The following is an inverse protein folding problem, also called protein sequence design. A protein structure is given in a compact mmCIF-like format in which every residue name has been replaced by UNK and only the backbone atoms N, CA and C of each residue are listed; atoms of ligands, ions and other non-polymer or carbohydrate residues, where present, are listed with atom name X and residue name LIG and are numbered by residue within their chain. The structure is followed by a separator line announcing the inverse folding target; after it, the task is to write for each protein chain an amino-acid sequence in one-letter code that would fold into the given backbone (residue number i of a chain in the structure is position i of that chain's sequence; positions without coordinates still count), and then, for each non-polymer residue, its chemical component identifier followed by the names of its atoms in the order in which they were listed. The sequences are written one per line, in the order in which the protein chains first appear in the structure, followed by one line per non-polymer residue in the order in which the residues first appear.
data_IF_442172106946
#
_entry.id   IF_442172106946
#
_cell.length_a   1.000
_cell.length_b   1.000
_cell.length_c   1.000
_cell.angle_alpha   90.00
_cell.angle_beta   90.00
_cell.angle_gamma   90.00
#
_symmetry.space_group_name_H-M   'P 1'
#
loop_
_entity.id
_entity.type
_entity.pdbx_description
1 polymer ?
#
# COMPACT_ATOMS: atom_id res chain seq x y z
N UNK A 1 -10.66 7.62 -18.11
CA UNK A 1 -11.18 6.77 -17.11
C UNK A 1 -10.36 7.35 -15.43
N UNK A 2 -11.14 7.58 -14.44
CA UNK A 2 -10.70 7.78 -13.38
C UNK A 2 -10.54 5.94 -12.85
N UNK A 3 -8.85 6.42 -12.30
CA UNK A 3 -8.08 5.37 -11.84
C UNK A 3 -9.04 5.33 -10.13
N UNK A 4 -9.90 4.47 -10.22
CA UNK A 4 -10.07 4.23 -9.07
C UNK A 4 -8.97 3.25 -8.00
N UNK A 5 -8.56 4.00 -6.93
CA UNK A 5 -8.02 3.09 -5.63
C UNK A 5 -8.74 1.82 -5.42
N UNK A 6 -8.58 0.81 -4.91
CA UNK A 6 -9.55 -0.39 -4.51
C UNK A 6 -9.97 0.53 -3.56
N UNK A 7 -11.01 1.58 -3.27
CA UNK A 7 -11.61 1.81 -2.75
C UNK A 7 -12.94 1.37 -2.21
N UNK A 8 -12.72 0.76 -0.89
CA UNK A 8 -13.91 0.36 0.14
C UNK A 8 -15.52 1.53 0.36
N UNK A 9 -16.39 1.70 -0.42
CA UNK A 9 -17.36 2.50 0.57
C UNK A 9 -17.84 1.45 0.65
N UNK A 10 -18.39 1.90 2.18
CA UNK A 10 -19.89 1.59 2.51
C UNK A 10 -21.17 1.42 2.26
N UNK A 11 -21.59 0.20 1.51
CA UNK A 11 -23.20 0.29 1.10
C UNK A 11 -23.54 0.43 -0.38
N UNK A 12 -24.59 -0.76 -0.66
CA UNK A 12 -25.14 -1.02 -1.77
C UNK A 12 -24.93 -2.29 -2.44
N UNK A 13 -25.65 -2.79 -2.01
CA UNK A 13 -25.39 -4.21 -3.18
C UNK A 13 -26.70 -3.92 -4.56
N UNK A 14 -25.88 -3.51 -5.73
CA UNK A 14 -26.63 -4.06 -6.92
C UNK A 14 -26.29 -4.98 -7.22
N UNK A 15 -27.21 -6.06 -7.47
CA UNK A 15 -27.28 -7.29 -8.20
C UNK A 15 -27.01 -7.01 -9.63
N UNK A 16 -26.03 -7.01 -9.94
CA UNK A 16 -25.45 -7.81 -11.75
C UNK A 16 -24.78 -8.80 -11.68
N UNK A 17 -25.60 -10.00 -12.09
CA UNK A 17 -25.15 -11.63 -12.46
C UNK A 17 -24.26 -11.45 -13.06
N UNK A 18 -22.88 -12.25 -12.69
CA UNK A 18 -21.93 -12.84 -12.97
C UNK A 18 -21.14 -13.95 -11.86
N UNK A 19 -21.68 -15.31 -12.46
CA UNK A 19 -21.01 -16.16 -11.26
C UNK A 19 -20.05 -16.37 -10.44
N UNK A 20 -21.03 -15.54 -8.78
CA UNK A 20 -20.46 -14.84 -7.90
C UNK A 20 -20.38 -16.34 -6.86
N UNK A 21 -18.71 -16.89 -6.37
CA UNK A 21 -18.91 -17.62 -5.42
C UNK A 21 -18.57 -16.84 -3.91
N UNK A 22 -19.73 -17.03 -3.33
CA UNK A 22 -20.07 -16.31 -2.17
C UNK A 22 -19.13 -16.58 -1.27
N UNK A 23 -18.44 -15.96 -1.03
CA UNK A 23 -17.64 -15.75 0.62
C UNK A 23 -18.21 -16.04 1.67
N UNK A 24 -18.88 -16.64 2.40
CA UNK A 24 -19.48 -16.61 3.69
C UNK A 24 -18.79 -16.50 5.03
N UNK A 25 -19.39 -15.39 5.34
CA UNK A 25 -19.01 -15.13 7.10
C UNK A 25 -19.11 -15.68 7.95
N UNK A 26 -18.24 -16.49 8.25
CA UNK A 26 -18.43 -17.20 9.44
C UNK A 26 -17.05 -16.78 10.34
N UNK A 27 -17.62 -16.27 11.00
CA UNK A 27 -17.42 -16.46 12.48
C UNK A 27 -16.26 -17.20 13.16
N UNK A 28 -14.72 -16.97 12.92
CA UNK A 28 -13.97 -17.41 13.74
C UNK A 28 -13.73 -19.06 13.79
N UNK A 29 -13.57 -19.83 13.14
CA UNK A 29 -12.48 -20.88 12.85
C UNK A 29 -10.98 -20.44 12.54
N UNK A 30 -9.71 -20.52 13.15
CA UNK A 30 -8.44 -19.83 12.94
C UNK A 30 -7.66 -20.93 12.01
N UNK A 31 -8.39 -21.98 11.64
CA UNK A 31 -8.29 -23.26 10.28
C UNK A 31 -9.02 -22.63 9.28
N UNK A 32 -10.33 -21.48 9.09
CA UNK A 32 -10.58 -21.62 8.04
C UNK A 32 -10.27 -20.61 7.23
N UNK A 33 -10.30 -20.56 5.91
CA UNK A 33 -9.64 -19.80 4.65
C UNK A 33 -10.19 -17.73 4.95
N UNK A 34 -9.21 -17.48 5.23
CA UNK A 34 -9.42 -15.78 5.13
C UNK A 34 -9.94 -15.46 3.95
N UNK A 35 -10.92 -14.52 3.96
CA UNK A 35 -11.97 -14.23 2.95
C UNK A 35 -11.30 -12.82 2.35
N UNK A 36 -10.36 -12.97 1.66
CA UNK A 36 -9.69 -11.66 0.87
C UNK A 36 -10.63 -10.92 0.17
N UNK A 37 -10.99 -9.54 0.67
CA UNK A 37 -11.67 -8.51 -0.04
C UNK A 37 -11.46 -8.34 -1.43
N UNK A 38 -12.03 -8.23 -2.72
CA UNK A 38 -12.18 -7.79 -3.72
C UNK A 38 -10.81 -6.96 -4.11
N UNK A 39 -10.17 -7.12 -5.10
CA UNK A 39 -8.53 -6.46 -5.07
C UNK A 39 -7.75 -6.33 -4.56
N UNK A 40 -7.65 -7.10 -3.75
CA UNK A 40 -6.76 -7.67 -2.80
C UNK A 40 -5.74 -8.43 -3.17
N UNK A 41 -5.72 -9.11 -4.27
CA UNK A 41 -4.95 -10.02 -5.03
C UNK A 41 -4.63 -10.06 -6.94
N UNK A 42 -4.08 -9.85 -7.19
CA UNK A 42 -3.32 -9.81 -8.76
C UNK A 42 -3.84 -11.58 -9.08
N UNK A 43 -4.77 -11.62 -9.68
CA UNK A 43 -5.94 -13.16 -10.56
C UNK A 43 -5.13 -13.11 -11.53
N UNK A 44 -4.21 -12.53 -12.21
CA UNK A 44 -3.52 -12.59 -13.53
C UNK A 44 -2.36 -14.01 -13.28
N UNK A 45 -1.92 -14.16 -11.82
CA UNK A 45 -0.96 -15.20 -11.78
C UNK A 45 -1.55 -16.60 -10.93
N UNK A 46 -2.76 -16.58 -10.43
CA UNK A 46 -3.48 -17.30 -9.58
C UNK A 46 -5.32 -17.62 -10.12
N UNK A 47 -5.33 -18.73 -10.05
CA UNK A 47 -6.32 -19.51 -10.35
C UNK A 47 -7.70 -20.06 -9.52
N UNK A 48 -8.52 -19.69 -9.20
CA UNK A 48 -9.38 -20.70 -8.05
C UNK A 48 -9.45 -20.28 -7.11
N UNK A 49 -10.30 -20.43 -6.10
CA UNK A 49 -10.00 -21.07 -4.85
C UNK A 49 -8.62 -21.04 -3.51
N UNK A 50 -8.45 -19.40 -3.93
CA UNK A 50 -7.33 -19.08 -2.95
C UNK A 50 -7.59 -19.17 -1.75
N UNK A 51 -6.58 -19.77 -0.97
CA UNK A 51 -7.25 -20.12 0.75
C UNK A 51 -6.14 -19.58 1.50
N UNK A 52 -5.49 -18.98 2.35
CA UNK A 52 -4.98 -18.69 3.07
C UNK A 52 -5.20 -19.13 4.09
N UNK A 53 -4.51 -19.50 5.50
CA UNK A 53 -4.58 -19.16 7.02
C UNK A 53 -4.84 -18.27 7.24
N UNK A 54 -4.99 -17.78 8.21
CA UNK A 54 -4.68 -16.06 8.67
C UNK A 54 -3.53 -15.94 8.89
N UNK A 55 -2.69 -17.03 9.75
CA UNK A 55 -1.07 -17.13 9.95
C UNK A 55 -0.35 -17.09 8.56
N UNK A 56 -0.32 -17.51 7.71
CA UNK A 56 0.01 -18.25 6.67
C UNK A 56 0.30 -16.34 5.76
N UNK A 57 -0.83 -16.16 5.27
CA UNK A 57 -1.70 -14.66 4.90
C UNK A 57 -0.25 -13.59 5.73
N UNK A 58 -0.43 -13.42 6.65
CA UNK A 58 0.96 -12.81 7.56
C UNK A 58 1.84 -12.84 7.40
N UNK A 59 2.24 -14.22 7.08
CA UNK A 59 3.99 -14.53 6.94
C UNK A 59 3.75 -13.98 5.38
N UNK A 60 3.16 -14.32 4.52
CA UNK A 60 3.04 -13.90 2.89
C UNK A 60 3.65 -11.62 3.18
N UNK A 61 2.63 -11.49 3.83
CA UNK A 61 2.83 -9.92 3.74
C UNK A 61 4.36 -9.58 4.10
N UNK A 62 4.54 -10.03 5.90
CA UNK A 62 5.27 -10.03 6.36
C UNK A 62 7.32 -10.34 4.82
N UNK A 63 7.08 -10.98 4.29
CA UNK A 63 7.92 -11.78 3.49
C UNK A 63 7.97 -10.54 1.93
N UNK A 64 6.56 -9.89 1.86
CA UNK A 64 6.57 -8.90 0.65
C UNK A 64 7.40 -7.49 1.62
N UNK A 65 7.14 -7.20 2.45
CA UNK A 65 7.30 -6.21 3.18
C UNK A 65 9.13 -6.45 2.64
N UNK A 66 9.64 -7.37 3.19
CA UNK A 66 10.99 -7.41 3.47
C UNK A 66 11.82 -7.38 1.82
N UNK A 67 10.78 -8.41 1.27
CA UNK A 67 11.45 -8.52 -0.18
C UNK A 67 11.91 -7.23 -1.01
N UNK A 68 10.18 -6.32 -0.87
CA UNK A 68 10.14 -5.18 -1.52
C UNK A 68 11.38 -4.25 -0.78
N UNK A 69 11.32 -4.12 0.55
CA UNK A 69 12.18 -3.37 1.10
C UNK A 69 13.96 -3.19 0.84
N UNK A 70 14.06 -4.62 0.78
CA UNK A 70 15.77 -5.20 0.17
C UNK A 70 15.73 -4.65 -1.53
N UNK A 71 14.96 -4.93 -2.02
CA UNK A 71 14.80 -4.80 -3.93
C UNK A 71 14.96 -2.83 -3.94
N UNK A 72 14.11 -2.26 -3.07
CA UNK A 72 14.16 -1.06 -3.20
C UNK A 72 15.54 -0.44 -2.49
N UNK A 73 16.09 -0.77 -1.42
CA UNK A 73 17.86 -0.39 -1.05
C UNK A 73 18.41 -0.68 -1.90
N UNK A 74 18.32 -2.25 -2.54
CA UNK A 74 19.40 -2.18 -3.73
C UNK A 74 20.01 -1.39 -4.85
N UNK A 75 18.46 -1.11 -5.30
CA UNK A 75 18.08 0.36 -6.28
C UNK A 75 18.12 1.96 -5.88
N UNK A 76 18.64 1.54 -4.54
CA UNK A 76 19.14 2.85 -4.35
C UNK A 76 17.36 3.89 -4.20
N UNK A 77 16.54 3.11 -4.44
CA UNK A 77 15.08 4.04 -4.39
C UNK A 77 14.91 4.36 -2.61
N UNK A 78 14.51 5.40 -2.36
CA UNK A 78 14.30 6.20 -1.18
C UNK A 78 12.46 5.71 -0.98
N UNK A 79 12.68 4.79 0.02
CA UNK A 79 11.42 4.22 0.20
C UNK A 79 10.72 4.26 1.61
N UNK A 80 9.64 3.95 2.13
CA UNK A 80 9.23 3.35 3.31
C UNK A 80 8.21 3.16 3.88
N UNK A 81 7.59 2.41 4.73
CA UNK A 81 5.99 1.81 4.79
C UNK A 81 4.64 3.03 5.39
N UNK A 82 3.62 3.07 4.54
CA UNK A 82 3.01 3.34 4.44
C UNK A 82 1.06 3.12 4.54
N UNK A 83 0.28 3.50 5.06
CA UNK A 83 -0.77 3.40 5.22
C UNK A 83 -1.35 2.18 6.48
N UNK A 84 -1.30 1.33 6.08
CA UNK A 84 -1.98 -0.34 7.24
C UNK A 84 -0.54 -0.22 7.25
N UNK A 85 0.43 -0.61 6.64
CA UNK A 85 1.58 -1.41 7.13
C UNK A 85 2.25 -0.36 7.98
N UNK A 86 2.58 1.15 7.77
CA UNK A 86 3.22 2.39 8.81
C UNK A 86 2.19 1.79 9.75
N UNK A 87 0.77 1.64 10.15
CA UNK A 87 0.03 1.70 11.28
C UNK A 87 0.50 0.12 11.83
N UNK A 88 0.86 -1.06 11.42
CA UNK A 88 1.63 -2.00 11.92
C UNK A 88 2.37 -1.70 12.14
N UNK A 89 3.83 -1.12 11.95
CA UNK A 89 5.01 -1.22 12.19
C UNK A 89 5.08 -0.06 13.70
N UNK A 90 4.14 0.87 14.02
CA UNK A 90 3.96 1.57 14.87
C UNK A 90 3.20 1.17 16.37
N UNK A 91 1.79 0.52 16.12
CA UNK A 91 1.58 -0.34 16.74
C UNK A 91 1.40 -1.91 17.40
N UNK A 92 2.33 -2.58 16.38
CA UNK A 92 2.44 -4.50 16.65
C UNK A 92 4.07 -4.56 16.45
N UNK A 93 5.21 -3.48 15.72
CA UNK A 93 5.93 -3.69 15.33
C UNK A 93 5.93 -4.94 14.71
N UNK A 94 5.41 -4.73 13.79
CA UNK A 94 4.73 -5.85 12.61
C UNK A 94 3.53 -5.67 11.49
N UNK A 95 3.35 -6.51 10.88
CA UNK A 95 2.18 -6.18 10.09
C UNK A 95 0.66 -6.52 10.65
N UNK A 96 -0.55 -5.49 10.74
CA UNK A 96 -1.60 -5.56 11.36
C UNK A 96 -2.30 -7.37 11.61
N UNK A 97 -2.84 -7.72 12.38
CA UNK A 97 -3.04 -9.59 12.37
C UNK A 97 -4.54 -9.27 11.62
N UNK A 98 -5.27 -8.51 11.10
CA UNK A 98 -6.18 -8.96 10.12
C UNK A 98 -5.62 -8.23 8.54
N UNK A 99 -4.84 -7.42 8.35
CA UNK A 99 -4.29 -6.54 7.10
C UNK A 99 -4.37 -7.77 6.02
N UNK A 100 -4.20 -7.43 4.56
CA UNK A 100 -4.41 -8.49 3.45
C UNK A 100 -3.64 -8.00 2.19
N UNK A 101 -2.89 -6.31 2.34
CA UNK A 101 -2.03 -5.65 1.65
C UNK A 101 -0.54 -5.39 2.20
N UNK A 102 0.18 -4.91 1.76
CA UNK A 102 1.05 -4.08 1.86
C UNK A 102 1.06 -2.63 1.06
N UNK A 103 1.46 -1.64 1.67
CA UNK A 103 1.52 -0.21 1.03
C UNK A 103 3.50 0.02 1.65
N UNK A 104 3.67 1.17 0.71
CA UNK A 104 4.42 1.88 0.32
C UNK A 104 4.48 3.11 0.08
N UNK A 105 5.33 4.31 0.18
CA UNK A 105 5.42 5.39 -0.38
C UNK A 105 7.34 5.58 -1.13
N UNK A 106 7.22 6.13 -1.59
CA UNK A 106 8.25 6.12 -3.18
C UNK A 106 8.36 7.40 -3.14
N UNK A 107 9.89 8.27 -3.79
CA UNK A 107 9.69 9.58 -3.64
C UNK A 107 9.55 9.53 -5.27
N UNK A 108 9.57 10.59 -6.09
CA UNK A 108 9.81 10.84 -7.69
C UNK A 108 11.01 10.67 -8.09
N UNK A 109 11.57 10.55 -7.77
CA UNK A 109 13.35 10.22 -8.26
C UNK A 109 13.20 8.88 -8.28
N UNK A 110 12.73 8.09 -7.14
CA UNK A 110 12.90 6.32 -7.15
C UNK A 110 11.66 5.97 -8.08
N UNK A 111 10.62 6.62 -8.32
CA UNK A 111 9.90 6.41 -9.54
C UNK A 111 9.92 6.20 -10.83
N UNK A 112 10.48 7.76 -11.59
CA UNK A 112 11.63 7.97 -12.26
C UNK A 112 12.50 6.65 -12.95
N UNK A 113 13.10 6.23 -11.81
CA UNK A 113 14.23 5.42 -11.81
C UNK A 113 13.69 3.96 -12.13
N UNK A 114 12.88 3.51 -11.68
CA UNK A 114 12.06 2.48 -11.84
C UNK A 114 11.34 2.04 -13.45
N UNK A 115 10.47 3.18 -13.76
CA UNK A 115 10.12 3.72 -14.93
C UNK A 115 10.91 3.09 -15.66
N UNK A 116 12.34 4.20 -15.97
CA UNK A 116 13.12 3.84 -16.82
C UNK A 116 14.21 3.04 -16.91
N UNK A 117 14.35 2.36 -16.12
CA UNK A 117 15.63 1.34 -15.62
C UNK A 117 15.04 0.11 -15.79
N UNK A 118 15.40 -0.89 -16.48
CA UNK A 118 15.41 -1.97 -15.83
C UNK A 118 16.34 -2.83 -15.19
N UNK A 119 15.23 -3.51 -13.84
CA UNK A 119 15.82 -3.62 -12.46
C UNK A 119 15.78 -5.60 -12.60
N UNK A 120 16.42 -5.79 -12.08
CA UNK A 120 16.79 -7.35 -11.64
C UNK A 120 15.47 -7.71 -10.45
N UNK A 121 14.46 -8.15 -10.57
CA UNK A 121 13.67 -8.68 -9.59
C UNK A 121 13.45 -10.09 -9.87
N UNK A 122 13.92 -10.53 -8.65
CA UNK A 122 13.98 -11.84 -8.01
C UNK A 122 12.57 -12.93 -8.24
N UNK A 123 12.83 -14.11 -8.76
CA UNK A 123 11.35 -14.87 -8.44
C UNK A 123 11.58 -15.05 -7.22
N UNK A 124 9.90 -15.31 -6.82
CA UNK A 124 8.76 -15.61 -7.45
C UNK A 124 8.32 -14.50 -7.44
N UNK A 125 8.61 -12.85 -7.74
CA UNK A 125 8.28 -11.76 -7.71
C UNK A 125 8.34 -11.17 -9.15
N UNK A 126 7.39 -10.40 -9.05
CA UNK A 126 7.21 -9.24 -10.94
C UNK A 126 7.11 -7.94 -9.94
N UNK A 127 7.63 -6.79 -10.85
CA UNK A 127 7.25 -5.66 -10.60
C UNK A 127 6.39 -4.64 -11.96
N UNK A 128 5.23 -4.13 -11.36
CA UNK A 128 4.76 -3.44 -12.64
C UNK A 128 4.42 -2.00 -12.16
N UNK A 129 5.02 -1.17 -13.22
CA UNK A 129 5.36 0.42 -13.38
C UNK A 129 4.25 0.82 -14.18
N UNK A 130 3.04 1.47 -13.82
CA UNK A 130 2.87 2.61 -14.65
C UNK A 130 3.34 3.34 -15.80
N UNK A 131 3.37 3.83 -17.12
CA UNK A 131 4.33 4.59 -17.70
C UNK A 131 5.61 4.03 -18.31
N UNK A 132 5.95 2.98 -17.66
CA UNK A 132 7.09 2.24 -18.01
C UNK A 132 7.35 1.33 -19.53
N UNK A 133 8.57 1.61 -20.29
CA UNK A 133 8.61 1.11 -21.56
C UNK A 133 9.52 -0.50 -21.03
N UNK A 134 10.10 -0.57 -20.16
CA UNK A 134 11.00 -1.64 -19.45
C UNK A 134 10.37 -2.51 -18.26
N UNK A 135 9.20 -2.28 -17.93
CA UNK A 135 8.25 -2.74 -16.99
C UNK A 135 6.88 -3.33 -17.33
N UNK A 136 6.18 -3.89 -17.27
CA UNK A 136 4.83 -4.59 -17.88
C UNK A 136 4.24 -3.32 -16.78
N UNK A 137 3.26 -2.69 -17.33
CA UNK A 137 2.36 -1.65 -16.65
C UNK A 137 1.24 -2.98 -16.11
N UNK A 138 0.94 -4.02 -16.07
CA UNK A 138 0.14 -4.26 -15.36
C UNK A 138 -1.14 -4.15 -14.78
N UNK A 139 -2.08 -2.82 -15.02
CA UNK A 139 -2.88 -2.56 -15.20
C UNK A 139 -2.98 -1.54 -14.60
N UNK A 140 -1.97 -0.60 -13.95
CA UNK A 140 -1.23 0.07 -12.72
C UNK A 140 -1.64 1.86 -13.81
N UNK A 141 -1.71 2.86 -12.88
CA UNK A 141 -2.55 3.73 -13.22
C UNK A 141 -1.24 5.05 -12.17
N UNK A 142 -1.48 6.26 -12.74
CA UNK A 142 -0.85 7.56 -12.10
C UNK A 142 -1.11 7.49 -10.36
N UNK A 143 -2.61 7.04 -10.25
CA UNK A 143 -2.67 7.17 -8.32
C UNK A 143 -1.99 6.02 -7.96
N UNK A 144 -1.98 4.69 -8.57
CA UNK A 144 -1.08 3.65 -7.92
C UNK A 144 -0.32 2.90 -8.94
N UNK A 145 1.30 3.89 -9.28
CA UNK A 145 1.57 3.63 -10.19
C UNK A 145 2.68 2.46 -9.97
N UNK A 146 3.34 1.90 -8.96
CA UNK A 146 4.07 0.87 -8.83
C UNK A 146 3.36 -0.28 -8.05
N UNK A 147 3.58 -1.32 -8.30
CA UNK A 147 2.68 -2.73 -7.67
C UNK A 147 3.99 -3.86 -7.92
N UNK A 148 4.16 -4.56 -6.42
CA UNK A 148 4.99 -5.80 -6.79
C UNK A 148 4.27 -6.78 -6.61
N UNK A 149 4.70 -8.02 -6.80
CA UNK A 149 3.63 -8.98 -6.32
C UNK A 149 4.13 -10.20 -6.46
N UNK A 150 3.71 -11.30 -5.44
CA UNK A 150 4.41 -12.42 -5.49
C UNK A 150 3.81 -12.85 -6.34
N UNK A 151 4.20 -13.72 -7.54
CA UNK A 151 3.41 -14.49 -8.68
C UNK A 151 2.96 -15.81 -8.29
N UNK A 152 3.52 -16.51 -6.94
CA UNK A 152 2.89 -17.71 -6.48
C UNK A 152 1.60 -17.94 -5.56
N UNK A 153 1.24 -16.67 -5.37
CA UNK A 153 0.30 -16.24 -3.97
C UNK A 153 -0.69 -15.30 -4.50
N UNK A 154 -0.04 -14.56 -5.96
CA UNK A 154 -1.23 -13.35 -6.37
C UNK A 154 -1.26 -12.16 -5.07
N UNK A 155 -0.45 -12.18 -3.76
CA UNK A 155 -0.58 -11.09 -2.84
C UNK A 155 0.96 -10.14 -3.21
N UNK A 156 0.59 -8.93 -2.70
CA UNK A 156 1.26 -8.00 -3.63
C UNK A 156 1.65 -6.74 -2.32
N UNK A 157 2.50 -5.88 -2.57
CA UNK A 157 2.91 -4.37 -2.16
C UNK A 157 2.65 -3.37 -3.34
N UNK A 158 1.44 -2.39 -2.89
CA UNK A 158 1.93 -1.09 -3.37
C UNK A 158 2.48 0.14 -3.31
N UNK A 159 3.08 0.57 -4.22
CA UNK A 159 3.89 1.53 -3.63
C UNK A 159 3.24 3.14 -4.30
N UNK A 160 3.16 4.10 -3.43
CA UNK A 160 2.61 5.94 -3.85
C UNK A 160 3.89 6.19 -4.43
N UNK A 161 3.76 6.66 -5.80
CA UNK A 161 4.82 8.17 -5.25
C UNK A 161 4.27 9.19 -5.19
N UNK A 162 5.21 9.72 -3.69
CA UNK A 162 4.60 10.87 -3.33
C UNK A 162 5.62 12.40 -3.75
N UNK A 163 4.88 13.14 -4.45
CA UNK A 163 5.19 14.36 -5.65
C UNK A 163 5.73 15.67 -4.20
N UNK A 164 6.53 16.38 -4.97
CA UNK A 164 6.91 17.56 -4.19
C UNK A 164 6.11 18.34 -4.28
N UNK A 165 5.65 19.01 -3.09
CA UNK A 165 4.61 20.22 -3.23
C UNK A 165 5.00 21.40 -2.16
N UNK A 166 4.21 22.96 -2.15
CA UNK A 166 4.57 23.89 -1.16
C UNK A 166 3.78 24.67 -0.46
N UNK A 167 3.34 24.61 0.36
CA UNK A 167 2.41 25.53 0.83
C UNK A 167 2.78 26.91 0.61
N UNK A 168 1.39 27.91 1.08
CA UNK A 168 1.33 29.24 0.94
C UNK A 168 2.34 29.99 1.54
N UNK A 169 3.20 29.66 2.91
CA UNK A 169 4.21 29.95 3.71
C UNK A 169 5.54 29.45 2.86
N UNK A 170 5.84 28.96 2.10
CA UNK A 170 6.99 28.31 0.80
C UNK A 170 7.10 26.55 1.81
N UNK A 171 6.66 26.09 2.38
CA UNK A 171 7.35 25.11 3.90
C UNK A 171 6.90 23.85 2.38
N UNK A 172 8.49 23.34 2.31
CA UNK A 172 8.06 21.86 1.42
C UNK A 172 6.72 21.22 2.17
N UNK A 173 6.28 20.38 1.03
CA UNK A 173 5.58 19.44 1.35
C UNK A 173 5.78 18.26 0.49
N UNK A 174 4.55 17.23 1.06
CA UNK A 174 5.19 15.87 0.46
C UNK A 174 3.52 15.11 0.42
N UNK A 175 2.95 14.60 -0.90
CA UNK A 175 2.17 14.05 -1.00
C UNK A 175 2.08 12.83 -2.11
N UNK A 176 0.76 11.32 -2.22
CA UNK A 176 0.39 11.20 -3.25
C UNK A 176 0.32 12.07 -4.55
N UNK A 177 -0.01 11.33 -5.56
CA UNK A 177 -1.03 11.59 -6.74
C UNK A 177 -2.44 11.70 -5.81
N UNK A 178 -3.10 12.77 -6.15
CA UNK A 178 -4.19 12.91 -5.90
C UNK A 178 -5.55 11.15 -6.24
N UNK A 179 -5.93 11.11 -5.11
CA UNK A 179 -6.63 9.41 -5.53
C UNK A 179 -7.60 9.57 -4.50
N UNK A 180 -8.37 8.56 -4.67
CA UNK A 180 -9.44 7.59 -4.02
C UNK A 180 -8.84 7.28 -2.60
N UNK A 181 -7.12 6.54 -2.92
CA UNK A 181 -6.42 5.72 -1.92
C UNK A 181 -6.16 6.49 -0.48
N UNK A 182 -5.94 7.98 -0.80
CA UNK A 182 -6.00 8.70 0.61
C UNK A 182 -7.16 9.53 0.93
N UNK A 183 -8.04 9.34 0.03
CA UNK A 183 -9.30 10.70 0.50
C UNK A 183 -10.22 10.22 1.65
N UNK A 184 -9.75 9.59 2.29
CA UNK A 184 -10.00 9.44 3.91
C UNK A 184 -9.35 9.83 5.10
N UNK A 185 -8.33 10.42 4.37
CA UNK A 185 -7.63 11.17 5.31
C UNK A 185 -8.66 12.26 6.31
N UNK A 186 -8.27 11.84 7.62
CA UNK A 186 -9.15 13.08 8.68
C UNK A 186 -9.24 13.50 8.65
N UNK A 187 -7.45 14.42 8.49
CA UNK A 187 -7.21 15.96 8.73
C UNK A 187 -6.56 16.76 7.49
N UNK A 188 -7.09 16.27 6.52
CA UNK A 188 -6.44 16.58 4.83
C UNK A 188 -7.50 17.52 4.71
N UNK A 189 -7.04 18.75 3.54
CA UNK A 189 -8.11 19.16 2.77
C UNK A 189 -9.21 18.38 2.05
N UNK A 190 -10.13 19.24 2.28
CA UNK A 190 -11.00 18.39 1.09
C UNK A 190 -11.22 19.42 0.27
N UNK A 191 -11.14 18.78 -1.12
CA UNK A 191 -10.96 19.08 -2.53
C UNK A 191 -12.15 19.70 -3.42
N UNK A 192 -12.14 20.00 -4.12
CA UNK A 192 -13.78 20.56 -4.85
C UNK A 192 -14.67 19.55 -4.84
N UNK A 193 -14.14 18.60 -4.81
CA UNK A 193 -15.13 17.15 -5.26
C UNK A 193 -15.27 16.36 -3.89
N UNK A 194 -15.39 16.99 -2.82
CA UNK A 194 -15.15 15.98 -1.41
C UNK A 194 -14.11 15.35 -1.11
N UNK A 195 -13.51 14.90 -2.03
CA UNK A 195 -12.01 13.77 -1.30
C UNK A 195 -10.46 14.88 -0.82
N UNK A 196 -10.23 14.56 0.43
CA UNK A 196 -9.20 14.58 1.23
C UNK A 196 -8.04 14.30 0.58
N UNK A 197 -6.94 15.73 0.12
CA UNK A 197 -5.82 15.84 -0.26
C UNK A 197 -4.68 15.88 0.41
N UNK A 198 -4.02 14.60 0.61
CA UNK A 198 -3.00 14.17 1.40
C UNK A 198 -1.70 14.77 0.83
N UNK A 199 -1.32 15.50 1.91
CA UNK A 199 -0.16 16.33 2.12
C UNK A 199 0.46 16.63 3.08
N UNK A 200 1.52 16.78 3.33
CA UNK A 200 2.17 16.65 4.63
C UNK A 200 3.40 17.24 4.79
N UNK A 201 3.92 17.66 5.76
CA UNK A 201 5.46 18.36 5.53
C UNK A 201 6.39 17.32 4.89
N UNK A 202 7.68 18.16 4.31
CA UNK A 202 8.39 16.91 3.97
C UNK A 202 9.48 16.31 5.01
N UNK A 203 9.68 17.05 6.21
CA UNK A 203 10.46 17.30 7.27
C UNK A 203 10.00 15.67 7.96
N UNK A 204 8.79 15.75 7.76
CA UNK A 204 7.68 14.34 8.72
C UNK A 204 8.38 13.32 8.10
N UNK A 205 8.73 13.07 6.64
CA UNK A 205 9.23 11.70 6.10
C UNK A 205 10.71 11.74 6.63
N UNK A 206 11.51 12.40 6.07
CA UNK A 206 12.34 12.83 5.51
C UNK A 206 13.79 13.76 6.52
N UNK A 207 15.27 12.71 6.87
CA UNK A 207 15.48 11.74 6.35
C UNK A 207 14.47 10.47 7.04
N UNK A 208 14.28 9.13 6.73
CA UNK A 208 13.60 8.20 6.86
C UNK A 208 14.27 8.01 8.34
N UNK A 209 13.42 7.29 9.08
CA UNK A 209 13.65 6.41 10.28
C UNK A 209 13.61 5.01 10.06
N UNK A 210 14.32 4.28 11.14
CA UNK A 210 14.61 2.55 10.76
C UNK A 210 13.23 2.18 12.21
N UNK A 211 12.14 1.60 11.72
CA UNK A 211 10.57 1.06 12.60
C UNK A 211 11.24 -0.54 12.57
N UNK A 212 11.30 -0.91 13.91
CA UNK A 212 10.88 -2.63 14.07
C UNK A 212 10.20 -3.14 13.16
N UNK A 213 10.11 -4.20 12.20
CA UNK A 213 9.15 -4.85 11.65
C UNK A 213 9.27 -6.66 11.78
N UNK A 214 8.64 -7.11 12.51
CA UNK A 214 8.61 -8.54 12.94
C UNK A 214 10.37 -8.75 13.40
N UNK A 215 11.26 -9.53 13.12
CA UNK A 215 12.77 -9.94 13.27
C UNK A 215 13.59 -8.71 12.32
N UNK A 216 13.07 -7.70 11.43
CA UNK A 216 13.89 -6.96 10.84
C UNK A 216 13.67 -5.22 11.27
N UNK A 217 14.48 -4.07 10.48
CA UNK A 217 14.00 -3.00 10.35
C UNK A 217 13.31 -2.51 8.70
N UNK A 218 12.98 -1.76 8.71
CA UNK A 218 11.98 -0.90 7.78
C UNK A 218 12.20 0.55 7.97
N UNK A 219 12.67 1.18 6.21
CA UNK A 219 12.15 2.66 6.52
C UNK A 219 10.78 3.15 6.80
N UNK A 220 10.59 4.09 7.52
CA UNK A 220 9.61 4.67 8.04
C UNK A 220 9.60 5.75 8.08
N UNK A 221 8.61 7.33 7.95
CA UNK A 221 8.65 8.02 8.18
C UNK A 221 9.45 8.55 9.41
N UNK A 222 10.04 10.07 9.44
CA UNK A 222 10.77 10.83 10.80
C UNK A 222 9.85 10.34 11.85
N UNK A 223 8.38 11.17 11.87
CA UNK A 223 7.47 11.45 12.36
C UNK A 223 6.15 10.95 12.35
N UNK A 224 6.08 9.24 12.89
CA UNK A 224 5.34 8.88 11.98
C UNK A 224 3.76 9.02 12.97
N UNK A 225 3.92 9.22 14.18
CA UNK A 225 2.75 9.62 14.77
C UNK A 225 2.26 10.46 14.09
N UNK A 226 2.99 11.65 13.84
CA UNK A 226 2.16 13.10 13.23
C UNK A 226 1.17 12.50 11.79
N UNK A 227 2.22 11.76 10.99
CA UNK A 227 1.55 11.08 9.68
C UNK A 227 0.33 10.34 10.17
N UNK A 228 0.38 9.46 10.98
CA UNK A 228 -0.43 8.11 11.42
C UNK A 228 -2.01 9.40 11.74
N UNK A 229 -1.96 10.25 12.95
CA UNK A 229 -2.80 11.53 13.64
C UNK A 229 -3.40 12.32 12.20
N UNK A 230 -2.28 12.88 11.29
CA UNK A 230 -3.09 13.43 10.01
C UNK A 230 -3.81 12.27 9.29
N UNK A 231 -3.73 11.49 9.10
CA UNK A 231 -3.60 10.21 8.04
C UNK A 231 -5.28 9.84 8.84
N UNK A 232 -5.14 9.00 9.98
CA UNK A 232 -6.48 8.35 10.64
C UNK A 232 -6.85 8.90 11.65
N UNK A 233 -6.79 10.42 11.96
CA UNK A 233 -6.97 11.02 13.71
C UNK A 233 -6.71 10.50 15.01
N UNK A 234 -6.99 11.37 15.89
CA UNK A 234 -5.89 10.97 16.86
C UNK A 234 -5.97 10.19 17.45
N UNK A 235 -7.10 8.81 17.54
CA UNK A 235 -7.80 7.53 17.87
C UNK A 235 -7.15 6.14 17.08
N UNK A 236 -6.18 6.33 16.35
CA UNK A 236 -5.77 5.68 15.23
C UNK A 236 -5.32 4.26 16.38
N UNK A 237 -4.58 4.59 17.43
CA UNK A 237 -4.01 3.25 17.82
C UNK A 237 -4.38 2.62 18.54
N UNK A 238 -6.21 3.05 19.16
CA UNK A 238 -6.88 2.55 19.31
C UNK A 238 -7.36 0.66 18.49
N UNK A 239 -7.05 0.01 18.83
CA UNK A 239 -7.72 -1.35 18.16
C UNK A 239 -9.28 -1.49 17.49
N UNK A 240 -9.66 -1.62 16.17
CA UNK A 240 -10.88 -1.60 15.86
C UNK A 240 -11.92 -2.60 16.61
#
# INVERSE_FOLDING_TARGET
MRAHCVRCKPGVLETFGLRGGIAKLVHENPEACVSLRPGHIEWRFVDGDICFKRRELQHHLIELVRNFHNLMTQHGVNHWVDSGTLLGAVRHEGIIPYDQDTDFGIDEAGYVYLRDHKIDVPAPYVLFVWESAVHDNGGRSEALPVRFVNTATGLYTDAFVFQSAEDSDGRALLGPVQSDCFGSCVHCPINEVGEGLFQIPRDWIFPVNMCPFEDFVVPCPREPVKYLTHMYGDDYLRPD
#
